data_IF_738403885573
#
_entry.id   IF_738403885573
#
_cell.length_a   1.000
_cell.length_b   1.000
_cell.length_c   1.000
_cell.angle_alpha   90.00
_cell.angle_beta   90.00
_cell.angle_gamma   90.00
#
_symmetry.space_group_name_H-M   'P 1'
#
loop_
_entity.id
_entity.type
_entity.pdbx_description
1 polymer ?
#
# COMPACT_ATOMS: atom_id res chain seq x y z
N UNK A 1 -15.07 6.03 -1.66
CA UNK A 1 -13.81 6.68 -2.17
C UNK A 1 -12.99 6.13 -3.01
N UNK A 2 -12.30 6.96 -3.61
CA UNK A 2 -11.36 6.34 -5.24
C UNK A 2 -10.45 7.32 -4.79
N UNK A 3 -9.63 6.44 -5.10
CA UNK A 3 -7.75 7.33 -5.74
C UNK A 3 -7.37 6.55 -7.09
N UNK A 4 -7.25 7.20 -8.01
CA UNK A 4 -6.81 6.91 -9.19
C UNK A 4 -5.12 7.43 -9.50
N UNK A 5 -4.70 5.94 -9.88
CA UNK A 5 -2.74 6.40 -9.92
C UNK A 5 -2.77 7.50 -10.99
N UNK A 6 -3.10 7.76 -11.92
CA UNK A 6 -2.92 8.87 -12.67
C UNK A 6 -2.86 9.91 -12.46
N UNK A 7 -4.16 10.82 -11.84
CA UNK A 7 -4.32 11.87 -11.50
C UNK A 7 -4.21 12.27 -9.99
N UNK A 8 -4.20 11.20 -8.72
CA UNK A 8 -3.82 11.52 -7.79
C UNK A 8 -2.33 11.24 -7.48
N UNK A 9 -1.44 10.11 -8.09
CA UNK A 9 -0.41 10.30 -7.54
C UNK A 9 0.81 10.35 -8.57
N UNK A 10 0.98 9.44 -10.04
CA UNK A 10 1.61 9.54 -11.08
C UNK A 10 1.59 8.87 -11.99
N UNK A 11 1.53 9.56 -13.24
CA UNK A 11 1.50 8.88 -14.94
C UNK A 11 2.06 7.61 -15.07
N UNK A 12 3.41 7.76 -14.57
CA UNK A 12 4.21 7.23 -14.73
C UNK A 12 4.77 6.44 -13.37
N UNK A 13 4.39 5.37 -12.78
CA UNK A 13 4.77 4.97 -11.58
C UNK A 13 5.97 4.43 -11.59
N UNK A 14 6.98 4.59 -10.29
CA UNK A 14 8.18 4.15 -10.39
C UNK A 14 8.84 2.92 -9.83
N UNK A 15 9.76 2.64 -8.83
CA UNK A 15 10.34 1.38 -8.71
C UNK A 15 9.67 0.84 -7.09
N UNK A 16 10.01 0.33 -6.43
CA UNK A 16 9.90 -0.29 -5.14
C UNK A 16 10.03 0.64 -3.77
N UNK A 17 11.48 1.12 -3.94
CA UNK A 17 11.60 2.00 -2.79
C UNK A 17 11.64 3.50 -3.29
N UNK A 18 12.05 4.67 -2.64
CA UNK A 18 12.07 5.95 -2.23
C UNK A 18 13.52 6.15 -2.82
N UNK A 19 14.35 5.30 -2.29
CA UNK A 19 15.98 5.25 -2.80
C UNK A 19 16.34 5.08 -3.92
N UNK A 20 15.19 4.41 -4.48
CA UNK A 20 15.66 3.72 -6.30
C UNK A 20 15.16 4.78 -6.84
N UNK A 21 14.48 5.74 -6.92
CA UNK A 21 13.64 6.22 -7.91
C UNK A 21 12.47 7.22 -7.24
N UNK A 22 11.92 8.24 -7.66
CA UNK A 22 10.67 8.85 -7.81
C UNK A 22 9.28 8.39 -7.91
N UNK A 23 8.27 8.61 -7.26
CA UNK A 23 6.91 8.00 -7.53
C UNK A 23 7.02 6.47 -7.36
N UNK A 24 8.06 5.85 -6.19
CA UNK A 24 8.17 4.42 -5.66
C UNK A 24 6.67 4.05 -4.65
N UNK A 25 6.72 2.40 -4.96
CA UNK A 25 5.39 1.75 -4.11
C UNK A 25 5.47 2.52 -2.61
N UNK A 26 6.61 2.38 -1.94
CA UNK A 26 7.14 3.27 -0.40
C UNK A 26 6.58 4.19 -0.20
N UNK A 27 6.58 5.26 -1.31
CA UNK A 27 5.89 6.87 -1.30
C UNK A 27 4.49 6.86 -1.71
N UNK A 28 4.21 6.28 -2.62
CA UNK A 28 2.76 6.06 -2.77
C UNK A 28 1.63 5.76 -1.55
N UNK A 29 2.45 4.40 -0.98
CA UNK A 29 1.85 3.73 0.50
C UNK A 29 1.57 5.21 1.62
N UNK A 30 2.78 5.85 1.74
CA UNK A 30 2.98 6.43 2.71
C UNK A 30 2.77 7.89 2.37
N UNK A 31 2.66 8.67 1.50
CA UNK A 31 1.75 9.66 1.00
C UNK A 31 -0.16 9.69 0.99
N UNK A 32 -0.50 8.66 0.27
CA UNK A 32 -1.74 8.43 -0.45
C UNK A 32 -2.08 7.27 0.89
N UNK A 33 -1.76 6.37 0.16
CA UNK A 33 -2.69 4.85 0.14
C UNK A 33 -3.00 4.57 1.40
N UNK A 34 -2.15 4.65 2.65
CA UNK A 34 -2.36 4.16 3.75
C UNK A 34 -3.92 5.35 4.65
N UNK A 35 -3.60 6.57 4.94
CA UNK A 35 -4.46 7.42 5.24
C UNK A 35 -5.32 7.37 4.52
N UNK A 36 -5.95 6.97 2.76
CA UNK A 36 -7.48 6.68 2.64
C UNK A 36 -8.09 5.63 2.60
N UNK A 37 -6.97 4.28 3.07
CA UNK A 37 -7.48 3.37 3.78
C UNK A 37 -8.13 2.95 5.01
N UNK A 38 -7.12 4.09 5.56
CA UNK A 38 -7.43 4.06 7.24
C UNK A 38 -9.24 4.66 7.15
N UNK A 39 -9.35 5.68 6.14
CA UNK A 39 -10.84 6.62 6.06
C UNK A 39 -11.73 5.65 5.65
N UNK A 40 -11.51 4.67 4.80
CA UNK A 40 -12.11 3.65 3.95
C UNK A 40 -12.76 2.49 5.23
N UNK A 41 -11.95 2.28 5.94
CA UNK A 41 -12.42 1.43 7.37
C UNK A 41 -13.02 2.12 8.03
N UNK A 42 -12.75 3.81 8.71
CA UNK A 42 -13.36 4.84 9.37
C UNK A 42 -14.65 4.58 9.45
N UNK A 43 -15.33 5.02 7.82
CA UNK A 43 -16.34 5.30 7.10
C UNK A 43 -17.39 3.78 6.67
N UNK A 44 -16.40 2.34 6.88
CA UNK A 44 -17.17 1.67 6.59
C UNK A 44 -18.05 1.32 4.89
N UNK A 45 -16.94 2.21 4.64
CA UNK A 45 -16.82 2.28 2.54
C UNK A 45 -15.71 1.60 2.05
N UNK A 46 -15.82 0.74 1.06
CA UNK A 46 -14.95 0.15 0.31
C UNK A 46 -14.01 1.85 -0.38
N UNK A 47 -12.31 1.45 -0.58
CA UNK A 47 -12.11 2.33 -1.21
C UNK A 47 -11.74 1.83 -2.89
N UNK A 48 -12.07 2.59 -3.48
CA UNK A 48 -11.67 1.86 -4.71
C UNK A 48 -10.17 2.71 -5.52
N UNK A 49 -9.34 1.77 -5.56
CA UNK A 49 -8.04 1.79 -6.29
C UNK A 49 -8.07 1.68 -8.33
N UNK A 50 -8.30 2.72 -8.69
CA UNK A 50 -8.05 2.66 -10.12
C UNK A 50 -6.55 3.10 -10.96
N UNK A 51 -6.16 1.87 -11.59
CA UNK A 51 -4.89 1.62 -11.98
C UNK A 51 -4.76 2.00 -13.48
N UNK A 52 -5.78 2.44 -14.11
CA UNK A 52 -6.50 2.48 -15.95
C UNK A 52 -5.44 3.98 -16.00
N UNK A 53 -4.82 3.94 -17.07
CA UNK A 53 -4.45 5.52 -17.77
C UNK A 53 -2.82 5.78 -17.65
N UNK A 54 -2.40 4.45 -16.79
CA UNK A 54 -0.74 5.21 -16.48
C UNK A 54 -0.21 4.55 -17.41
N UNK A 55 1.17 4.67 -17.98
CA UNK A 55 2.04 4.36 -18.64
C UNK A 55 2.53 2.44 -18.37
N UNK A 56 1.82 1.95 -16.93
CA UNK A 56 2.14 0.49 -16.99
C UNK A 56 2.43 1.01 -15.59
N UNK A 57 3.00 -0.42 -15.11
CA UNK A 57 3.60 -0.38 -13.95
C UNK A 57 4.88 -2.36 -13.89
N UNK A 58 5.90 -1.84 -12.64
CA UNK A 58 6.25 -2.50 -12.46
C UNK A 58 5.59 -3.60 -11.01
N UNK A 59 5.97 -4.78 -11.36
CA UNK A 59 5.22 -5.71 -10.24
C UNK A 59 5.89 -5.22 -8.80
N UNK A 60 7.01 -4.59 -8.65
CA UNK A 60 8.00 -4.41 -7.43
C UNK A 60 7.05 -2.95 -7.04
N UNK A 61 6.47 -2.18 -7.16
CA UNK A 61 5.93 -0.89 -6.97
C UNK A 61 4.97 -2.04 -6.23
N UNK A 62 3.51 -2.59 -6.73
CA UNK A 62 2.61 -3.14 -5.82
C UNK A 62 2.88 -4.13 -4.99
N UNK A 63 3.69 -4.35 -4.73
CA UNK A 63 4.37 -6.01 -4.11
C UNK A 63 5.30 -4.80 -2.79
N UNK A 64 5.23 -3.68 -2.75
CA UNK A 64 5.34 -2.44 -1.97
C UNK A 64 4.34 -1.84 -1.05
N UNK A 65 3.31 -1.51 -2.43
CA UNK A 65 2.39 -0.33 -1.60
C UNK A 65 1.30 -1.74 -1.57
N UNK A 66 1.25 -2.86 -2.02
CA UNK A 66 -0.08 -3.57 -1.46
C UNK A 66 0.51 -4.31 0.15
N UNK A 67 1.83 -4.81 -0.12
CA UNK A 67 2.61 -5.48 0.95
C UNK A 67 2.29 -4.82 2.19
N UNK A 68 2.71 -3.54 2.17
CA UNK A 68 2.68 -2.60 3.40
C UNK A 68 1.16 -2.38 3.80
N UNK A 69 0.34 -2.20 3.36
CA UNK A 69 -1.14 -2.21 3.20
C UNK A 69 -1.89 -3.55 4.05
N UNK A 70 -0.91 -4.42 3.22
CA UNK A 70 -1.29 -6.04 3.86
C UNK A 70 -0.55 -6.00 5.42
N UNK A 71 0.43 -5.73 5.38
CA UNK A 71 1.47 -5.65 6.79
C UNK A 71 0.65 -5.01 8.03
N UNK A 72 0.34 -3.81 7.41
CA UNK A 72 -0.46 -3.21 8.19
C UNK A 72 -1.65 -3.05 8.81
N UNK A 73 -2.76 -3.86 8.14
CA UNK A 73 -4.20 -4.14 7.83
C UNK A 73 -4.54 -5.22 8.73
N UNK A 74 -3.90 -6.41 7.56
CA UNK A 74 -4.18 -7.55 7.24
C UNK A 74 -4.97 -7.75 6.35
N UNK A 75 -5.19 -9.24 5.38
CA UNK A 75 -5.42 -9.52 4.25
C UNK A 75 -6.67 -9.66 4.34
N UNK A 76 -7.12 -9.94 5.66
CA UNK A 76 -8.66 -9.70 6.24
C UNK A 76 -9.45 -8.37 5.76
N UNK A 77 -8.78 -7.20 6.44
CA UNK A 77 -9.26 -6.12 5.82
C UNK A 77 -8.83 -5.44 4.61
N UNK A 78 -7.62 -5.56 3.88
CA UNK A 78 -7.81 -5.35 2.79
C UNK A 78 -8.66 -6.19 1.64
N UNK A 79 -9.18 -7.54 1.67
CA UNK A 79 -10.20 -8.05 0.91
C UNK A 79 -11.19 -7.51 1.03
N UNK A 80 -11.95 -6.97 2.50
CA UNK A 80 -12.81 -6.27 3.04
C UNK A 80 -13.29 -5.11 2.27
N UNK A 81 -12.04 -4.42 2.06
CA UNK A 81 -12.47 -2.98 2.20
C UNK A 81 -11.70 -1.99 0.75
N UNK A 82 -10.56 -2.76 0.04
CA UNK A 82 -10.25 -2.48 -1.41
C UNK A 82 -11.00 -3.07 -2.18
N UNK A 83 -10.87 -2.07 -2.92
CA UNK A 83 -11.50 -2.58 -4.62
C UNK A 83 -10.77 -2.33 -5.81
N UNK A 84 -9.82 -3.28 -6.60
CA UNK A 84 -9.20 -2.42 -7.90
C UNK A 84 -9.87 -2.39 -9.01
N UNK A 85 -10.35 -1.44 -9.63
CA UNK A 85 -10.70 -1.20 -11.31
C UNK A 85 -9.02 -1.36 -12.09
N UNK A 86 -8.81 -2.15 -12.88
CA UNK A 86 -7.61 -2.35 -13.88
C UNK A 86 -8.35 -3.36 -15.19
N UNK A 87 -9.26 -2.50 -15.99
CA UNK A 87 -9.79 -2.82 -16.84
C UNK A 87 -8.62 -2.78 -18.07
N UNK A 88 -7.70 -1.69 -18.27
CA UNK A 88 -6.48 -1.93 -19.44
C UNK A 88 -5.86 -3.14 -18.97
N UNK A 89 -5.70 -3.60 -18.23
CA UNK A 89 -4.82 -4.35 -17.42
C UNK A 89 -4.95 -5.45 -16.54
N UNK A 90 -6.01 -6.46 -16.69
CA UNK A 90 -6.52 -6.81 -15.98
C UNK A 90 -5.63 -7.78 -14.89
N UNK A 91 -4.19 -7.97 -15.05
CA UNK A 91 -3.28 -8.90 -14.64
C UNK A 91 -2.99 -8.45 -13.22
N UNK A 92 -2.68 -7.01 -13.61
CA UNK A 92 -2.45 -6.02 -12.23
C UNK A 92 -3.59 -6.51 -10.90
N UNK A 93 -4.71 -6.69 -11.26
CA UNK A 93 -5.79 -6.96 -10.23
C UNK A 93 -5.76 -8.61 -9.81
N UNK A 94 -5.06 -9.04 -10.68
CA UNK A 94 -5.11 -10.51 -10.71
C UNK A 94 -3.75 -11.19 -9.79
N UNK A 95 -2.31 -10.26 -10.13
CA UNK A 95 -1.40 -10.11 -9.39
C UNK A 95 -1.84 -10.26 -7.92
N UNK A 96 -2.08 -8.55 -8.01
CA UNK A 96 -2.13 -8.40 -6.53
C UNK A 96 -3.22 -9.43 -5.31
N UNK A 97 -4.28 -9.93 -5.76
CA UNK A 97 -5.12 -10.55 -5.04
C UNK A 97 -4.90 -12.02 -5.05
N UNK A 98 -4.30 -12.60 -6.26
CA UNK A 98 -4.29 -13.94 -5.78
C UNK A 98 -2.61 -14.18 -5.60
N UNK A 99 -1.59 -13.07 -5.43
CA UNK A 99 -0.27 -13.80 -5.39
C UNK A 99 0.38 -12.50 -4.01
N UNK A 100 0.10 -11.20 -4.31
CA UNK A 100 0.88 -10.08 -3.21
C UNK A 100 0.05 -9.93 -1.83
N UNK A 101 -1.14 -10.28 -1.87
CA UNK A 101 -2.14 -10.09 -0.62
C UNK A 101 -1.81 -11.41 0.08
N UNK A 102 -1.66 -12.72 -0.32
CA UNK A 102 -1.71 -13.87 0.39
C UNK A 102 0.03 -13.81 1.17
N UNK A 103 0.66 -13.64 0.12
CA UNK A 103 2.06 -13.68 0.16
C UNK A 103 2.64 -13.28 1.43
N UNK A 104 2.14 -11.48 1.48
CA UNK A 104 2.43 -10.88 2.99
C UNK A 104 2.14 -10.62 4.04
N UNK A 105 0.29 -11.72 3.96
CA UNK A 105 -0.28 -12.24 5.07
C UNK A 105 0.51 -13.28 5.53
N UNK A 106 1.30 -14.03 4.92
CA UNK A 106 2.17 -14.99 5.49
C UNK A 106 3.68 -14.18 6.23
N UNK A 107 3.64 -13.40 5.75
CA UNK A 107 5.01 -12.35 6.39
C UNK A 107 4.31 -11.49 7.21
N UNK A 108 3.44 -10.74 7.18
CA UNK A 108 2.42 -10.24 8.61
C UNK A 108 2.45 -11.28 9.78
N UNK A 109 1.98 -12.41 9.27
CA UNK A 109 1.96 -13.52 10.66
C UNK A 109 3.31 -13.95 11.06
N UNK A 110 4.43 -13.66 9.94
CA UNK A 110 5.68 -14.18 10.29
C UNK A 110 6.52 -13.05 11.16
N UNK A 111 5.95 -12.19 10.87
CA UNK A 111 6.44 -10.85 11.84
C UNK A 111 7.48 -10.13 10.72
N UNK A 112 7.55 -10.62 9.67
CA UNK A 112 8.78 -10.11 8.91
C UNK A 112 8.65 -8.89 8.08
N UNK A 113 8.92 -7.69 8.67
CA UNK A 113 8.90 -6.76 8.61
C UNK A 113 9.32 -6.02 7.25
N UNK A 114 8.28 -4.99 6.53
CA UNK A 114 8.55 -4.47 5.35
C UNK A 114 9.87 -3.60 5.45
N UNK A 115 10.67 -3.30 4.42
CA UNK A 115 11.85 -2.25 5.10
C UNK A 115 11.61 -1.04 4.62
N UNK A 116 12.27 0.06 5.05
CA UNK A 116 11.63 1.11 5.26
C UNK A 116 13.29 1.81 4.82
N UNK A 117 12.90 3.05 3.35
CA UNK A 117 14.38 2.96 3.00
C UNK A 117 14.71 4.61 3.01
N UNK A 118 13.35 5.02 3.42
CA UNK A 118 13.44 6.55 4.14
C UNK A 118 12.99 6.92 5.47
N UNK A 119 14.06 6.62 6.13
CA UNK A 119 13.11 6.42 7.65
C UNK A 119 13.02 8.21 7.98
N UNK A 120 13.40 8.86 7.91
CA UNK A 120 13.34 10.21 8.24
C UNK A 120 12.13 10.91 7.45
N UNK A 121 11.30 10.36 6.51
CA UNK A 121 10.25 11.13 5.20
C UNK A 121 9.44 10.67 5.84
N UNK A 122 8.61 9.34 6.32
CA UNK A 122 7.42 9.01 6.66
C UNK A 122 6.79 9.05 7.65
N UNK A 123 5.80 10.21 7.73
CA UNK A 123 5.17 10.59 8.85
C UNK A 123 4.11 9.33 9.10
N UNK A 124 4.21 9.95 10.55
CA UNK A 124 3.08 8.78 11.39
C UNK A 124 1.99 7.97 10.57
N UNK A 125 1.74 6.55 10.19
CA UNK A 125 0.98 6.28 9.39
C UNK A 125 -0.06 5.21 10.35
N UNK A 126 -1.27 4.59 10.05
CA UNK A 126 -2.42 3.80 10.09
C UNK A 126 -1.75 2.19 10.10
N UNK A 127 -1.94 1.78 11.88
CA UNK A 127 -1.67 0.41 11.55
C UNK A 127 -2.95 -0.28 12.55
N UNK A 128 -3.44 -1.36 12.03
CA UNK A 128 -4.07 -2.39 12.39
C UNK A 128 -3.52 -3.06 13.86
N UNK A 129 -3.55 -2.36 15.17
CA UNK A 129 -2.88 -3.30 16.21
C UNK A 129 -4.28 -3.82 17.41
N UNK A 130 -4.31 -5.07 17.71
CA UNK A 130 -5.22 -5.78 18.26
C UNK A 130 -6.47 -5.48 18.39
N UNK A 131 -6.97 -5.05 16.74
CA UNK A 131 -7.94 -4.73 16.45
C UNK A 131 -8.63 -3.20 16.23
N UNK A 132 -7.43 -2.15 16.70
CA UNK A 132 -8.17 -0.90 16.74
C UNK A 132 -7.04 -0.16 15.55
N UNK A 133 -6.80 1.18 15.09
CA UNK A 133 -6.41 1.85 13.93
C UNK A 133 -5.47 2.85 14.88
N UNK A 134 -4.42 2.36 15.44
CA UNK A 134 -3.19 3.40 15.65
C UNK A 134 -2.70 4.27 14.53
N UNK A 135 -2.40 5.40 14.70
CA UNK A 135 -1.36 6.33 13.91
C UNK A 135 -0.40 6.45 14.91
N UNK A 136 1.21 6.22 14.20
CA UNK A 136 2.37 6.86 15.20
C UNK A 136 3.12 6.09 13.79
N UNK A 137 4.20 6.62 14.28
CA UNK A 137 5.68 6.53 13.60
C UNK A 137 6.49 4.69 14.10
N UNK A 138 6.17 4.17 12.65
CA UNK A 138 6.35 2.63 13.01
C UNK A 138 8.18 2.25 12.80
N UNK A 139 8.63 3.07 12.47
CA UNK A 139 10.05 2.90 12.55
C UNK A 139 10.53 3.22 13.74
N UNK A 140 11.11 2.28 14.32
CA UNK A 140 12.00 2.70 15.78
C UNK A 140 13.26 3.50 14.81
N UNK A 141 13.51 4.48 15.45
CA UNK A 141 14.81 5.32 15.67
C UNK A 141 15.29 4.12 16.38
N UNK A 142 16.40 3.35 15.89
CA UNK A 142 17.54 2.47 16.07
C UNK A 142 18.65 3.92 15.98
N UNK A 143 18.73 4.14 16.85
CA UNK A 143 19.87 4.94 17.42
C UNK A 143 21.04 5.19 16.62
N UNK A 144 21.55 6.32 16.16
CA UNK A 144 22.76 7.53 15.97
C UNK A 144 23.49 6.51 15.15
#
# INVERSE_FOLDING_TARGET
MTISILSDFNESPGPRYCKQGKASGEEFYHKILNSKFADAIKSKQKLQLNLDGTDGYMSSFWDEAIGNLVFDFSSQKVNEYLEIISKEEPVWKELIFKSIIPEWEERRIKNDTPKKTSQNDHKAWFRLVNGQLEQKIWISSSVV
#
